data_IF_638653227502
#
_entry.id   IF_638653227502
#
_cell.length_a   1.000
_cell.length_b   1.000
_cell.length_c   1.000
_cell.angle_alpha   90.00
_cell.angle_beta   90.00
_cell.angle_gamma   90.00
#
_symmetry.space_group_name_H-M   'P 1'
#
loop_
_entity.id
_entity.type
_entity.pdbx_description
1 polymer ?
#
# COMPACT_ATOMS: atom_id res chain seq x y z
N UNK A 1 0.90 -0.56 17.86
CA UNK A 1 1.49 -1.71 18.02
C UNK A 1 1.72 -1.80 16.39
N UNK A 2 3.17 -1.90 15.93
CA UNK A 2 3.19 -1.53 14.51
C UNK A 2 2.68 -3.67 13.44
N UNK A 3 2.24 -4.37 14.60
CA UNK A 3 1.63 -5.45 13.89
C UNK A 3 0.35 -5.06 13.50
N UNK A 4 -0.38 -4.45 14.36
CA UNK A 4 -1.52 -4.08 14.27
C UNK A 4 -1.91 -2.65 13.32
N UNK A 5 -1.21 -1.80 12.53
CA UNK A 5 -1.01 -0.77 12.24
C UNK A 5 -0.37 -0.65 10.89
N UNK A 6 0.65 -1.94 10.15
CA UNK A 6 1.09 -1.66 9.54
C UNK A 6 0.30 -3.59 8.47
N UNK A 7 -0.70 -3.33 7.95
CA UNK A 7 -1.32 -4.27 7.77
C UNK A 7 -2.79 -3.77 6.62
N UNK A 8 -2.92 -4.65 5.42
CA UNK A 8 -3.85 -4.07 4.46
C UNK A 8 -5.12 -3.89 5.54
N UNK A 9 -5.93 -4.64 6.85
CA UNK A 9 -7.22 -4.37 6.82
C UNK A 9 -7.32 -2.57 7.60
N UNK A 10 -5.68 -2.54 8.60
CA UNK A 10 -5.67 -0.98 8.81
C UNK A 10 -5.57 0.08 7.47
N UNK A 11 -4.81 -0.38 6.77
CA UNK A 11 -4.31 0.79 5.02
C UNK A 11 -5.96 1.05 4.45
N UNK A 12 -7.08 -0.07 4.43
CA UNK A 12 -8.00 -0.38 3.67
C UNK A 12 -9.13 0.90 4.75
N UNK A 13 -8.97 0.70 6.07
CA UNK A 13 -9.60 1.43 6.96
C UNK A 13 -9.19 3.21 6.72
N UNK A 14 -7.76 3.32 6.64
CA UNK A 14 -7.52 4.64 6.41
C UNK A 14 -7.66 5.47 5.17
N UNK A 15 -7.97 4.50 4.34
CA UNK A 15 -8.34 4.94 3.24
C UNK A 15 -9.73 5.50 2.77
N UNK A 16 -10.42 4.40 3.43
CA UNK A 16 -12.10 4.99 4.44
C UNK A 16 -12.23 6.41 5.12
N UNK A 17 -11.34 6.12 6.13
CA UNK A 17 -11.43 7.58 6.15
C UNK A 17 -11.04 9.01 5.31
N UNK A 18 -9.98 8.80 5.02
CA UNK A 18 -9.52 9.26 4.00
C UNK A 18 -11.04 9.89 2.77
N UNK A 19 -11.69 8.66 2.05
CA UNK A 19 -12.44 9.15 1.21
C UNK A 19 -13.46 9.96 1.95
N UNK A 20 -13.45 9.93 3.13
CA UNK A 20 -15.51 10.18 4.02
C UNK A 20 -14.69 11.94 4.44
N UNK A 21 -13.27 12.23 4.70
CA UNK A 21 -12.97 13.59 4.51
C UNK A 21 -12.99 14.17 3.80
N UNK A 22 -12.49 13.97 2.56
CA UNK A 22 -12.69 14.75 1.29
C UNK A 22 -14.27 14.78 0.57
N UNK A 23 -15.07 13.87 1.22
CA UNK A 23 -16.34 13.86 0.64
C UNK A 23 -16.40 12.75 -0.88
N UNK A 24 -15.49 11.98 -0.78
CA UNK A 24 -15.68 11.17 -1.78
C UNK A 24 -16.07 9.48 -1.61
N UNK A 25 -17.71 9.69 -2.60
CA UNK A 25 -18.26 8.73 -2.51
C UNK A 25 -17.53 7.61 -3.42
N UNK A 26 -17.58 7.55 -4.51
CA UNK A 26 -16.93 6.73 -5.49
C UNK A 26 -15.67 7.42 -6.33
N UNK A 27 -14.40 6.45 -6.33
CA UNK A 27 -12.89 7.13 -6.61
C UNK A 27 -12.98 5.85 -7.39
N UNK A 28 -12.03 6.59 -8.53
CA UNK A 28 -11.23 5.01 -9.50
C UNK A 28 -9.97 5.56 -8.81
N UNK A 29 -9.79 3.95 -8.62
CA UNK A 29 -8.35 3.54 -7.86
C UNK A 29 -7.25 3.26 -8.74
N UNK A 30 -5.53 3.92 -8.63
CA UNK A 30 -4.63 2.95 -9.09
C UNK A 30 -3.81 2.63 -8.15
N UNK A 31 -3.60 1.35 -8.53
CA UNK A 31 -3.50 0.76 -7.03
C UNK A 31 -1.56 0.03 -7.77
N UNK A 32 -0.35 0.31 -7.36
CA UNK A 32 0.99 -0.25 -7.56
C UNK A 32 1.02 -1.04 -6.19
N UNK A 33 1.85 -2.18 -6.78
CA UNK A 33 2.51 -2.72 -5.46
C UNK A 33 1.28 -2.77 -4.41
N UNK A 34 1.61 -2.54 -2.92
CA UNK A 34 0.82 -2.71 -1.81
C UNK A 34 -0.61 -1.62 -2.24
N UNK A 35 -0.15 -1.08 -2.66
CA UNK A 35 -1.66 -0.03 -2.78
C UNK A 35 -2.43 -0.36 -4.18
N UNK A 36 -2.48 -1.82 -4.60
CA UNK A 36 -2.97 -2.59 -5.67
C UNK A 36 -3.78 -3.36 -4.56
N UNK A 37 -2.76 -4.42 -3.39
CA UNK A 37 -3.17 -5.04 -2.27
C UNK A 37 -4.39 -4.14 -1.37
N UNK A 38 -4.06 -3.62 -1.22
CA UNK A 38 -5.22 -2.66 -0.52
C UNK A 38 -6.14 -2.38 -1.15
N UNK A 39 -6.20 -2.15 -2.62
CA UNK A 39 -7.63 -1.43 -3.25
C UNK A 39 -8.75 -3.34 -3.51
N UNK A 40 -7.71 -4.16 -3.71
CA UNK A 40 -7.86 -5.55 -3.83
C UNK A 40 -8.76 -5.98 -2.07
N UNK A 41 -7.74 -5.83 -1.14
CA UNK A 41 -8.43 -5.88 0.12
C UNK A 41 -10.01 -5.20 0.60
N UNK A 42 -9.83 -3.92 0.41
CA UNK A 42 -10.94 -2.92 0.42
C UNK A 42 -11.87 -2.98 -0.44
N UNK A 43 -11.77 -3.47 -1.58
CA UNK A 43 -12.89 -3.78 -2.15
C UNK A 43 -13.96 -5.20 -2.02
N UNK A 44 -13.54 -5.96 -1.32
CA UNK A 44 -14.17 -6.93 -0.22
C UNK A 44 -14.92 -6.30 1.12
N UNK A 45 -13.94 -5.66 0.99
CA UNK A 45 -14.16 -4.91 2.74
C UNK A 45 -15.10 -3.62 2.76
N UNK A 46 -14.02 -2.88 3.77
CA UNK A 46 -14.92 -1.36 3.99
C UNK A 46 -15.05 -0.45 2.71
N UNK A 47 -14.59 -0.70 1.51
CA UNK A 47 -14.35 0.18 0.29
C UNK A 47 -15.43 -0.70 -0.39
N UNK A 48 -16.10 -1.44 -0.32
CA UNK A 48 -17.15 -2.59 -1.03
C UNK A 48 -18.26 -1.25 -1.14
N UNK A 49 -18.63 -1.02 -2.66
CA UNK A 49 -19.89 0.08 -2.66
C UNK A 49 -18.79 1.54 -3.42
N UNK A 50 -17.95 1.58 -2.73
CA UNK A 50 -16.71 2.80 -3.03
C UNK A 50 -16.00 3.12 -4.38
N UNK A 51 -15.40 1.76 -4.93
CA UNK A 51 -14.56 1.92 -5.88
C UNK A 51 -15.07 1.44 -7.00
N UNK A 52 -14.96 2.78 -7.90
CA UNK A 52 -15.95 2.59 -9.46
C UNK A 52 -15.09 2.02 -10.15
N UNK A 53 -13.84 1.84 -10.34
CA UNK A 53 -12.81 0.89 -11.16
C UNK A 53 -11.48 0.63 -10.05
N UNK A 54 -10.80 -0.32 -10.16
CA UNK A 54 -9.76 -0.19 -9.66
C UNK A 54 -8.77 -0.93 -10.98
N UNK A 55 -7.60 0.01 -11.04
CA UNK A 55 -6.29 0.13 -12.33
C UNK A 55 -5.51 -0.87 -11.31
N UNK A 56 -4.82 -2.10 -11.53
CA UNK A 56 -3.83 -2.64 -11.29
C UNK A 56 -2.70 -2.56 -11.83
N UNK A 57 -1.24 -1.97 -11.22
CA UNK A 57 -0.15 -2.10 -11.97
C UNK A 57 0.78 -2.92 -11.22
N UNK A 58 1.40 -3.80 -11.70
CA UNK A 58 2.58 -4.79 -11.32
C UNK A 58 1.86 -5.51 -10.03
N UNK A 59 0.99 -5.73 -9.89
CA UNK A 59 0.20 -6.57 -8.40
C UNK A 59 -0.83 -7.72 -8.38
N UNK A 60 -0.79 -8.63 -8.61
CA UNK A 60 -1.90 -9.51 -8.22
C UNK A 60 -2.13 -10.44 -7.36
N UNK A 61 -3.30 -10.80 -6.65
CA UNK A 61 -3.91 -11.74 -5.40
C UNK A 61 -2.94 -12.25 -5.04
N UNK A 62 -2.01 -12.92 -5.86
CA UNK A 62 -0.94 -13.99 -5.15
C UNK A 62 0.63 -12.87 -5.21
N UNK A 63 0.90 -13.27 -4.38
CA UNK A 63 2.53 -12.68 -4.17
C UNK A 63 3.72 -13.79 -4.19
N UNK A 64 4.40 -13.72 -4.94
CA UNK A 64 5.06 -15.25 -4.69
C UNK A 64 6.32 -14.83 -3.68
N UNK A 65 6.34 -16.00 -3.21
CA UNK A 65 7.23 -16.22 -2.07
C UNK A 65 8.41 -15.48 -1.70
N UNK A 66 9.05 -15.83 -3.08
CA UNK A 66 10.74 -15.57 -3.63
C UNK A 66 10.26 -13.71 -3.26
N UNK A 67 9.49 -13.34 -4.08
CA UNK A 67 9.38 -12.00 -4.13
C UNK A 67 9.43 -10.87 -2.65
N UNK A 68 8.15 -12.18 -2.12
CA UNK A 68 8.00 -10.75 -0.32
C UNK A 68 8.73 -11.16 0.54
N UNK A 69 9.82 -12.36 -0.19
CA UNK A 69 11.12 -12.79 0.84
C UNK A 69 12.42 -11.65 0.60
N UNK A 70 12.29 -11.14 -0.49
CA UNK A 70 13.05 -10.29 -1.13
C UNK A 70 12.51 -8.34 -0.91
N UNK A 71 11.40 -9.00 -0.94
CA UNK A 71 10.87 -7.41 -0.29
C UNK A 71 10.99 -7.12 1.39
N UNK A 72 11.02 -8.21 1.98
CA UNK A 72 11.14 -8.17 3.67
C UNK A 72 12.59 -7.54 3.85
N UNK A 73 13.36 -8.46 2.87
CA UNK A 73 15.00 -8.52 2.98
C UNK A 73 15.48 -6.83 2.94
N UNK A 74 15.12 -6.14 1.98
CA UNK A 74 15.66 -4.89 1.96
C UNK A 74 14.73 -3.83 2.24
N UNK A 75 13.44 -4.24 3.03
CA UNK A 75 12.62 -3.34 3.91
C UNK A 75 13.30 -4.03 5.45
N UNK A 76 13.47 -4.54 5.52
CA UNK A 76 14.58 -4.51 6.99
C UNK A 76 15.91 -4.47 7.17
N UNK A 77 16.51 -3.88 6.11
CA UNK A 77 18.08 -3.16 5.83
C UNK A 77 17.70 -1.93 5.92
N UNK A 78 17.11 -0.88 6.33
CA UNK A 78 16.87 1.00 5.96
C UNK A 78 18.39 1.30 5.80
N UNK A 79 18.81 1.80 4.85
CA UNK A 79 19.97 3.08 4.66
C UNK A 79 19.50 4.04 5.73
N UNK A 80 20.75 4.23 5.93
CA UNK A 80 20.95 5.31 7.40
C UNK A 80 21.87 6.25 6.87
N UNK A 81 21.58 7.63 6.21
CA UNK A 81 22.51 8.44 6.05
C UNK A 81 22.52 9.57 6.93
N UNK A 82 23.87 9.77 7.39
CA UNK A 82 23.95 11.00 8.94
C UNK A 82 23.67 12.26 8.10
N UNK A 83 23.63 12.70 6.70
CA UNK A 83 23.41 14.00 5.97
C UNK A 83 22.80 13.49 5.19
N UNK A 84 21.45 14.38 4.54
CA UNK A 84 20.82 14.40 3.13
C UNK A 84 21.30 14.28 1.68
N UNK A 85 23.25 14.81 1.75
CA UNK A 85 24.38 15.17 1.01
C UNK A 85 24.70 13.36 0.48
N UNK A 86 24.91 12.67 1.66
CA UNK A 86 24.69 11.40 1.57
C UNK A 86 24.03 9.97 1.12
N UNK A 87 22.82 10.62 0.84
CA UNK A 87 21.74 9.88 0.11
C UNK A 87 22.41 10.15 -1.31
N UNK A 88 22.78 11.55 -2.34
CA UNK A 88 23.00 11.35 -3.40
C UNK A 88 24.09 10.52 -3.93
N UNK A 89 25.57 10.52 -3.02
CA UNK A 89 26.50 9.42 -3.42
C UNK A 89 25.95 7.85 -3.21
N UNK A 90 24.70 7.59 -3.21
CA UNK A 90 24.30 6.23 -3.45
C UNK A 90 23.56 5.72 -4.54
N UNK A 91 23.23 6.90 -5.24
CA UNK A 91 21.78 6.58 -6.37
C UNK A 91 22.85 6.20 -8.03
#
# INVERSE_FOLDING_TARGET
>A
NPEETYRLPRYAEQMAQLMDHFGSRHVFWLGTSLGGLIAMHGAGGVLMGRLAAIILNDVGPVIPTETAQLIADYTAHPQIFDRPSDMLDHV
#
